data_IF_825182662087
#
_entry.id   IF_825182662087
#
_cell.length_a   1.000
_cell.length_b   1.000
_cell.length_c   1.000
_cell.angle_alpha   90.00
_cell.angle_beta   90.00
_cell.angle_gamma   90.00
#
_symmetry.space_group_name_H-M   'P 1'
#
loop_
_entity.id
_entity.type
_entity.pdbx_description
1 polymer ?
#
# COMPACT_ATOMS: atom_id res chain seq x y z
N UNK A 1 3.00 -8.65 -5.14
CA UNK A 1 2.50 -8.75 -4.30
C UNK A 1 2.91 -9.74 -3.21
N UNK A 2 2.29 -9.37 -2.05
CA UNK A 2 3.21 -10.00 -0.36
C UNK A 2 2.08 -10.26 0.48
N UNK A 3 2.34 -11.31 1.04
CA UNK A 3 1.18 -11.63 2.11
C UNK A 3 2.02 -12.29 3.27
N UNK A 4 1.39 -11.86 4.79
CA UNK A 4 2.53 -12.62 5.46
C UNK A 4 1.77 -12.06 6.74
N UNK A 5 1.41 -13.10 7.72
CA UNK A 5 0.45 -12.86 9.17
C UNK A 5 0.90 -12.60 10.19
N UNK A 6 2.39 -12.23 10.43
CA UNK A 6 2.91 -11.35 11.27
C UNK A 6 2.25 -9.85 10.78
N UNK A 7 2.33 -9.26 9.57
CA UNK A 7 2.18 -8.06 8.69
C UNK A 7 0.93 -8.40 8.56
N UNK A 8 0.90 -7.89 6.83
CA UNK A 8 -0.07 -7.42 6.06
C UNK A 8 -0.22 -8.57 4.73
N UNK A 9 -1.19 -8.55 4.35
CA UNK A 9 -1.64 -8.68 2.55
C UNK A 9 -1.25 -7.54 2.15
N UNK A 10 -0.83 -7.29 1.21
CA UNK A 10 -0.09 -5.96 -0.32
C UNK A 10 -0.44 -6.23 -1.83
N UNK A 11 -1.16 -5.97 -2.54
CA UNK A 11 -1.17 -5.61 -4.14
C UNK A 11 -1.15 -4.21 -4.07
N UNK A 12 -0.03 -4.32 -5.80
CA UNK A 12 0.28 -3.14 -6.09
C UNK A 12 0.12 -3.34 -7.92
N UNK A 13 -0.59 -1.81 -8.18
CA UNK A 13 -0.63 -1.36 -9.41
C UNK A 13 0.49 0.19 -9.82
N UNK A 14 0.76 0.35 -10.80
CA UNK A 14 1.54 1.67 -11.54
C UNK A 14 2.59 0.73 -12.33
N UNK A 15 4.08 1.79 -12.46
CA UNK A 15 5.45 1.11 -12.89
C UNK A 15 5.88 0.27 -12.64
N UNK A 16 5.57 -1.23 -13.30
CA UNK A 16 6.07 -2.76 -12.51
C UNK A 16 7.44 -2.47 -12.17
N UNK A 17 8.52 -2.04 -13.38
CA UNK A 17 9.68 -1.85 -12.88
C UNK A 17 10.50 -1.04 -11.73
N UNK A 18 9.78 -0.50 -11.26
CA UNK A 18 10.16 0.45 -9.80
C UNK A 18 9.36 -0.42 -8.50
N UNK A 19 8.51 -0.65 -8.73
CA UNK A 19 7.63 -1.78 -7.83
C UNK A 19 8.44 -3.10 -7.16
N UNK A 20 9.35 -3.83 -8.72
CA UNK A 20 10.03 -5.05 -8.36
C UNK A 20 11.21 -4.25 -8.07
N UNK A 21 12.02 -3.10 -8.44
CA UNK A 21 13.49 -3.07 -7.88
C UNK A 21 13.48 -2.48 -6.58
N UNK A 22 12.29 -1.76 -6.38
CA UNK A 22 12.00 -1.67 -4.57
C UNK A 22 11.33 -2.60 -4.01
N UNK A 23 11.02 -3.45 -4.54
CA UNK A 23 10.27 -4.71 -3.29
C UNK A 23 8.76 -4.22 -2.90
N UNK A 24 8.51 -3.08 -3.48
CA UNK A 24 7.43 -2.55 -2.68
C UNK A 24 6.50 -3.15 -1.73
N UNK A 25 5.82 -3.99 -2.42
CA UNK A 25 4.73 -4.88 -1.42
C UNK A 25 5.39 -5.57 -0.02
N UNK A 26 6.55 -6.24 -0.59
CA UNK A 26 7.61 -6.37 0.93
C UNK A 26 8.04 -5.49 1.31
N UNK A 27 8.23 -4.41 1.01
CA UNK A 27 9.13 -2.73 2.03
C UNK A 27 7.68 -2.46 2.87
N UNK A 28 6.54 -2.85 2.57
CA UNK A 28 5.32 -2.60 3.47
C UNK A 28 5.66 -3.27 4.54
N UNK A 29 5.53 -4.60 4.28
CA UNK A 29 5.63 -5.56 5.46
C UNK A 29 7.09 -5.46 6.48
N UNK A 30 7.93 -5.14 5.56
CA UNK A 30 8.85 -4.84 6.16
C UNK A 30 9.42 -3.72 7.50
N UNK A 31 8.62 -2.46 6.84
CA UNK A 31 8.35 -1.27 7.85
C UNK A 31 7.39 -1.55 8.92
N UNK A 32 6.14 -2.61 8.87
CA UNK A 32 5.59 -3.02 9.88
C UNK A 32 6.44 -3.94 10.89
N UNK A 33 7.33 -4.88 10.55
CA UNK A 33 7.78 -5.62 11.13
C UNK A 33 9.05 -5.43 11.60
N UNK A 34 9.56 -4.02 10.88
CA UNK A 34 11.43 -3.68 11.95
C UNK A 34 11.08 -2.42 12.75
N UNK A 35 9.93 -1.19 12.05
CA UNK A 35 9.74 0.05 12.25
C UNK A 35 8.37 0.41 13.49
N UNK A 36 7.67 -1.26 13.60
CA UNK A 36 6.25 -1.04 14.42
C UNK A 36 5.69 -0.20 13.94
N UNK A 37 5.43 0.10 12.39
CA UNK A 37 4.58 0.93 11.72
C UNK A 37 3.04 0.40 11.86
N UNK A 38 2.28 1.06 12.01
CA UNK A 38 0.62 0.64 11.33
C UNK A 38 0.77 0.91 9.43
N UNK A 39 -0.07 -0.25 9.15
CA UNK A 39 -0.48 -0.52 7.44
C UNK A 39 -0.15 0.50 6.61
N UNK A 40 -1.12 2.02 7.07
CA UNK A 40 -1.07 3.25 6.53
C UNK A 40 0.14 3.97 6.51
N UNK A 41 1.05 4.08 7.42
CA UNK A 41 1.86 5.18 7.51
C UNK A 41 2.82 4.27 6.70
N UNK A 42 3.40 2.86 6.54
CA UNK A 42 4.05 1.72 5.89
C UNK A 42 3.63 2.04 4.48
N UNK A 43 2.28 2.08 3.99
CA UNK A 43 2.12 2.12 2.60
C UNK A 43 2.81 3.69 2.32
N UNK A 44 2.15 4.48 3.00
CA UNK A 44 2.62 6.17 2.51
C UNK A 44 3.78 6.39 2.30
N UNK A 45 4.76 5.81 3.88
CA UNK A 45 5.86 6.09 3.46
C UNK A 45 7.11 5.59 2.45
N UNK A 46 6.24 4.30 1.99
CA UNK A 46 6.65 3.39 0.63
C UNK A 46 6.19 4.29 -0.63
N UNK A 47 4.71 4.86 -0.84
CA UNK A 47 4.64 4.84 -1.97
C UNK A 47 4.49 6.46 -2.20
N UNK A 48 4.14 7.65 -1.09
CA UNK A 48 4.32 8.67 -1.10
C UNK A 48 5.99 9.54 -0.89
N UNK A 49 6.53 8.89 -0.48
CA UNK A 49 7.80 8.83 -0.37
C UNK A 49 9.01 8.58 -1.14
N UNK A 50 9.67 6.70 -1.15
CA UNK A 50 10.29 6.64 -1.46
C UNK A 50 10.53 6.21 -2.93
N UNK A 51 8.87 5.52 -3.26
CA UNK A 51 8.93 5.70 -4.79
C UNK A 51 8.25 6.73 -5.52
N UNK A 52 7.89 8.03 -5.02
CA UNK A 52 8.10 9.20 -5.48
C UNK A 52 9.39 10.06 -5.64
N UNK A 53 10.43 9.89 -4.38
CA UNK A 53 11.68 10.55 -4.91
C UNK A 53 12.54 9.58 -6.09
N UNK A 54 11.92 8.29 -6.63
CA UNK A 54 13.00 7.40 -7.39
C UNK A 54 12.16 7.60 -8.85
N UNK A 55 10.94 8.36 -8.87
CA UNK A 55 9.88 8.78 -10.50
C UNK A 55 9.41 7.53 -10.67
N UNK A 56 9.13 6.54 -9.64
CA UNK A 56 8.07 5.56 -9.83
C UNK A 56 6.32 6.60 -9.25
N UNK A 57 5.56 5.47 -10.07
CA UNK A 57 4.06 6.02 -10.18
C UNK A 57 3.92 5.00 -9.62
N UNK A 58 2.20 4.68 -9.18
CA UNK A 58 1.20 3.82 -8.99
C UNK A 58 0.65 4.24 -7.44
N UNK A 59 0.13 2.66 -6.87
CA UNK A 59 -0.38 2.85 -5.60
C UNK A 59 -0.35 1.62 -5.05
N UNK A 60 -1.23 0.94 -4.14
CA UNK A 60 -0.95 -0.14 -3.24
C UNK A 60 -2.57 0.05 -2.64
N UNK A 61 -3.05 -1.79 -2.40
CA UNK A 61 -3.64 -1.73 -1.48
C UNK A 61 -3.17 -2.98 -0.38
N UNK A 62 -3.40 -2.48 1.28
CA UNK A 62 -3.06 -3.24 2.20
C UNK A 62 -3.79 -3.62 2.72
N UNK A 63 -4.00 -4.83 3.87
CA UNK A 63 -4.63 -5.13 4.37
C UNK A 63 -3.91 -5.85 5.90
N UNK A 64 -4.23 -5.43 7.19
CA UNK A 64 -2.89 -5.75 8.37
C UNK A 64 -3.91 -6.87 8.78
N UNK A 65 -3.34 -7.83 9.61
CA UNK A 65 -3.50 -8.74 10.66
C UNK A 65 -4.64 -8.27 11.95
N UNK A 66 -5.20 -6.83 12.25
CA UNK A 66 -6.34 -6.08 13.01
C UNK A 66 -7.01 -5.82 12.20
N UNK A 67 -7.48 -6.28 10.54
CA UNK A 67 -7.99 -5.74 9.42
C UNK A 67 -8.11 -4.32 9.24
N UNK A 68 -7.02 -3.23 9.52
CA UNK A 68 -6.91 -1.84 9.26
C UNK A 68 -6.76 -2.15 7.76
N UNK A 69 -7.31 -0.91 7.20
CA UNK A 69 -6.72 -1.23 5.26
C UNK A 69 -6.10 0.44 5.08
N UNK A 70 -5.14 -0.08 4.11
CA UNK A 70 -4.64 0.96 3.47
C UNK A 70 -4.83 0.92 1.92
N UNK A 71 -4.89 2.37 1.11
CA UNK A 71 -4.86 1.85 -0.06
C UNK A 71 -4.29 3.55 -0.86
N UNK A 72 -2.95 3.36 -0.20
CA UNK A 72 -2.08 4.70 -0.59
C UNK A 72 -1.50 4.47 -2.30
N UNK A 73 -1.87 5.27 -2.64
CA UNK A 73 -1.55 5.90 -4.29
C UNK A 73 -0.50 7.41 -4.19
N UNK A 74 -0.01 7.50 -5.76
CA UNK A 74 0.60 8.70 -5.71
C UNK A 74 0.45 9.14 -7.69
N UNK A 75 -0.56 8.43 -8.31
CA UNK A 75 -0.59 8.95 -9.68
C UNK A 75 -2.00 9.71 -9.07
N UNK A 76 -2.50 10.31 -10.26
CA UNK A 76 -3.76 11.07 -10.34
C UNK A 76 -4.99 10.14 -9.56
N UNK A 77 -5.12 9.42 -9.61
CA UNK A 77 -6.45 8.42 -9.54
C UNK A 77 -6.08 6.91 -9.95
N UNK A 78 -6.60 5.88 -8.76
CA UNK A 78 -6.27 5.17 -8.11
C UNK A 78 -8.02 4.36 -7.81
N UNK A 79 -8.28 3.59 -8.80
CA UNK A 79 -9.68 2.51 -8.72
C UNK A 79 -9.82 1.78 -7.58
N UNK A 80 -10.28 2.16 -6.70
CA UNK A 80 -10.30 1.03 -5.32
C UNK A 80 -11.51 1.28 -4.47
N UNK A 81 -11.32 0.12 -3.60
CA UNK A 81 -12.20 -0.13 -2.90
C UNK A 81 -12.14 -1.12 -1.44
N UNK A 82 -12.75 -1.07 -0.66
CA UNK A 82 -13.04 -2.30 0.23
C UNK A 82 -14.03 -2.81 0.97
N UNK A 83 -14.15 -3.59 1.52
CA UNK A 83 -15.47 -4.09 2.09
C UNK A 83 -15.16 -4.70 3.85
N UNK A 84 -15.64 -3.97 5.00
CA UNK A 84 -15.61 -4.69 6.27
C UNK A 84 -17.11 -4.86 6.43
N UNK A 85 -17.44 -5.91 7.41
CA UNK A 85 -18.33 -5.80 8.04
C UNK A 85 -19.40 -4.38 8.38
N UNK A 86 -20.25 -3.81 7.65
CA UNK A 86 -21.66 -2.97 7.74
C UNK A 86 -20.65 -1.55 7.19
N UNK A 87 -19.66 -1.89 6.57
CA UNK A 87 -18.99 -0.83 5.83
C UNK A 87 -18.58 -1.08 4.45
N UNK A 88 -18.77 -0.56 3.78
CA UNK A 88 -18.10 -0.54 1.84
C UNK A 88 -17.59 0.87 1.86
N UNK A 89 -16.91 1.20 0.86
CA UNK A 89 -15.87 2.08 0.54
C UNK A 89 -15.70 1.86 -1.10
N UNK A 90 -15.92 2.89 -2.34
CA UNK A 90 -15.17 2.92 -3.48
C UNK A 90 -14.94 4.37 -3.70
N UNK A 91 -13.68 4.57 -4.45
CA UNK A 91 -12.95 5.92 -4.58
C UNK A 91 -12.39 5.47 -5.82
N UNK A 92 -11.77 6.97 -6.81
CA UNK A 92 -11.13 7.05 -7.43
C UNK A 92 -10.06 8.10 -7.39
N UNK A 93 -10.22 9.44 -7.02
CA UNK A 93 -9.41 10.36 -7.30
C UNK A 93 -8.84 10.51 -5.26
N UNK A 94 -7.97 11.28 -5.15
CA UNK A 94 -7.79 11.64 -4.20
C UNK A 94 -9.57 12.56 -2.90
N UNK A 95 -9.61 12.56 -2.14
CA UNK A 95 -10.82 13.32 -1.40
C UNK A 95 -10.29 14.71 -0.99
#
# INVERSE_FOLDING_TARGET
TFADNATCGVSCTGHGEFFMRWAVAYDVAARMAYKGLGVKAAADEVIKGELVKVGGEGGLIALDRQGNVAMSFNSEGMYRGYAKPGERVIAIYEE
#
